data_IF_332367267338
#
_entry.id   IF_332367267338
#
_cell.length_a   1.000
_cell.length_b   1.000
_cell.length_c   1.000
_cell.angle_alpha   90.00
_cell.angle_beta   90.00
_cell.angle_gamma   90.00
#
_symmetry.space_group_name_H-M   'P 1'
#
loop_
_entity.id
_entity.type
_entity.pdbx_description
1 polymer ?
#
# COMPACT_ATOMS: atom_id res chain seq x y z
N UNK A 1 -5.51 -22.83 -20.31
CA UNK A 1 -7.15 -22.63 -20.16
C UNK A 1 -7.66 -21.58 -21.10
N UNK A 2 -6.29 -20.07 -20.89
CA UNK A 2 -5.94 -19.09 -21.87
C UNK A 2 -5.90 -19.02 -23.12
N UNK A 3 -5.28 -20.27 -24.15
CA UNK A 3 -5.07 -20.38 -25.10
C UNK A 3 -6.42 -20.91 -25.85
N UNK A 4 -7.76 -21.36 -25.05
CA UNK A 4 -8.90 -22.01 -25.21
C UNK A 4 -9.62 -21.22 -25.75
N UNK A 5 -9.97 -19.61 -24.64
CA UNK A 5 -10.66 -19.04 -24.73
C UNK A 5 -10.26 -17.50 -26.04
N UNK A 6 -9.18 -17.93 -25.99
CA UNK A 6 -8.37 -16.53 -27.17
C UNK A 6 -8.65 -17.14 -28.22
N UNK A 7 -8.75 -18.73 -28.48
CA UNK A 7 -9.20 -19.01 -29.90
C UNK A 7 -10.76 -18.81 -30.21
N UNK A 8 -11.48 -19.12 -28.86
CA UNK A 8 -12.92 -18.57 -29.13
C UNK A 8 -12.85 -17.34 -28.94
N UNK A 9 -12.54 -16.76 -28.87
CA UNK A 9 -12.88 -14.94 -29.35
C UNK A 9 -12.22 -14.68 -30.19
N UNK A 10 -11.37 -15.27 -30.78
CA UNK A 10 -10.70 -15.11 -31.43
C UNK A 10 -11.42 -15.31 -33.54
N UNK A 11 -12.42 -16.59 -32.77
CA UNK A 11 -13.42 -16.99 -33.65
C UNK A 11 -14.66 -16.50 -33.96
N UNK A 12 -14.87 -15.65 -32.66
CA UNK A 12 -15.88 -14.94 -32.34
C UNK A 12 -15.68 -13.51 -33.44
N UNK A 13 -14.13 -12.68 -32.90
CA UNK A 13 -14.03 -11.85 -33.82
C UNK A 13 -13.99 -11.48 -35.31
N UNK A 14 -13.46 -12.95 -35.53
CA UNK A 14 -13.05 -13.16 -37.35
C UNK A 14 -14.60 -13.58 -37.90
N UNK A 15 -15.41 -13.76 -37.25
CA UNK A 15 -17.28 -14.11 -37.85
C UNK A 15 -17.53 -12.68 -37.99
N UNK A 16 -17.11 -11.87 -36.67
CA UNK A 16 -17.98 -10.55 -36.99
C UNK A 16 -17.50 -9.72 -38.43
N UNK A 17 -15.81 -9.94 -38.01
CA UNK A 17 -14.70 -8.95 -38.99
C UNK A 17 -15.50 -9.24 -40.60
N UNK A 18 -15.74 -10.63 -40.73
CA UNK A 18 -16.26 -11.36 -41.74
C UNK A 18 -17.94 -10.98 -42.29
N UNK A 19 -18.99 -10.96 -40.86
CA UNK A 19 -20.40 -10.20 -41.37
C UNK A 19 -20.12 -8.31 -41.64
N UNK A 20 -19.14 -7.38 -40.89
CA UNK A 20 -18.83 -6.37 -41.17
C UNK A 20 -18.18 -6.08 -43.06
N UNK A 21 -17.40 -6.87 -43.24
CA UNK A 21 -17.10 -7.20 -44.65
C UNK A 21 -18.31 -7.32 -45.79
N UNK A 22 -18.72 -8.41 -45.52
CA UNK A 22 -20.20 -8.74 -46.23
C UNK A 22 -21.08 -7.78 -46.62
N UNK A 23 -21.39 -6.70 -45.52
CA UNK A 23 -22.09 -5.66 -45.49
C UNK A 23 -21.73 -4.52 -46.56
N UNK A 24 -19.95 -4.26 -46.15
CA UNK A 24 -19.55 -3.24 -47.05
C UNK A 24 -19.52 -3.53 -48.32
N UNK A 25 -19.64 -4.79 -49.02
CA UNK A 25 -19.40 -5.17 -49.85
C UNK A 25 -20.79 -5.22 -50.47
N UNK A 26 -21.56 -4.99 -49.63
CA UNK A 26 -23.57 -5.11 -50.12
C UNK A 26 -23.73 -3.48 -50.61
N UNK A 27 -22.80 -2.44 -49.87
CA UNK A 27 -23.25 -1.53 -50.58
C UNK A 27 -22.19 -0.79 -51.56
N UNK A 28 -22.64 -0.24 -52.25
CA UNK A 28 -22.48 0.36 -53.83
C UNK A 28 -21.34 1.56 -53.16
N UNK A 29 -19.98 1.38 -53.05
CA UNK A 29 -19.23 2.25 -52.67
C UNK A 29 -17.98 2.27 -53.76
N UNK A 30 -17.60 3.04 -53.65
CA UNK A 30 -15.98 3.54 -54.73
C UNK A 30 -15.32 2.45 -54.13
N UNK A 31 -14.61 1.53 -55.12
CA UNK A 31 -13.49 0.64 -55.25
C UNK A 31 -12.19 1.14 -53.89
N UNK A 32 -11.95 2.58 -53.97
CA UNK A 32 -10.82 3.20 -53.19
C UNK A 32 -11.45 2.77 -52.00
N UNK A 33 -12.77 3.16 -51.75
CA UNK A 33 -13.61 3.55 -50.10
C UNK A 33 -13.46 1.97 -49.44
N UNK A 34 -13.98 1.09 -50.63
CA UNK A 34 -14.06 -0.22 -49.90
C UNK A 34 -12.47 -0.98 -49.79
N UNK A 35 -11.77 -0.33 -50.29
CA UNK A 35 -10.36 -1.61 -50.20
C UNK A 35 -9.52 -0.88 -48.97
N UNK A 36 -9.75 0.31 -48.16
CA UNK A 36 -9.67 1.11 -46.93
C UNK A 36 -9.98 0.69 -46.00
N UNK A 37 -11.51 0.19 -46.35
CA UNK A 37 -12.04 -0.37 -44.98
C UNK A 37 -11.99 -1.62 -44.69
N UNK A 38 -11.64 -2.34 -46.12
CA UNK A 38 -10.90 -3.60 -45.26
C UNK A 38 -10.09 -4.05 -44.90
N UNK A 39 -8.85 -3.44 -45.53
CA UNK A 39 -7.48 -3.29 -44.61
C UNK A 39 -7.48 -2.56 -43.31
N UNK A 40 -8.56 -1.30 -43.12
CA UNK A 40 -8.51 -1.00 -41.53
C UNK A 40 -9.14 -2.21 -40.58
N UNK A 41 -10.14 -2.88 -41.15
CA UNK A 41 -10.75 -3.95 -40.49
C UNK A 41 -9.91 -4.89 -40.18
N UNK A 42 -8.79 -5.35 -41.31
CA UNK A 42 -8.43 -6.54 -41.25
C UNK A 42 -7.20 -6.89 -40.39
N UNK A 43 -6.45 -5.50 -40.27
CA UNK A 43 -5.29 -4.49 -40.05
C UNK A 43 -5.86 -4.85 -37.95
N UNK A 44 -6.42 -4.34 -37.77
CA UNK A 44 -7.22 -3.97 -36.24
C UNK A 44 -6.38 -5.13 -35.56
N UNK A 45 -6.12 -5.24 -34.57
CA UNK A 45 -5.27 -5.51 -33.92
C UNK A 45 -6.02 -6.51 -32.90
N UNK A 46 -5.52 -7.82 -33.01
CA UNK A 46 -6.17 -9.18 -32.23
C UNK A 46 -6.21 -9.23 -30.82
N UNK A 47 -7.04 -8.39 -29.57
CA UNK A 47 -6.92 -8.58 -28.52
C UNK A 47 -6.84 -9.72 -28.00
N UNK A 48 -5.86 -10.14 -26.91
CA UNK A 48 -5.49 -11.59 -26.57
C UNK A 48 -5.15 -11.30 -25.36
N UNK A 49 -5.88 -12.30 -24.18
CA UNK A 49 -5.59 -12.22 -22.75
C UNK A 49 -4.45 -12.69 -22.55
N UNK A 50 -3.98 -11.98 -21.21
CA UNK A 50 -2.85 -12.64 -20.90
C UNK A 50 -2.62 -13.40 -19.62
N UNK A 51 -1.88 -14.41 -19.38
CA UNK A 51 -2.04 -15.19 -17.57
C UNK A 51 -2.48 -13.94 -16.57
N UNK A 52 -1.87 -13.04 -16.96
CA UNK A 52 -2.42 -11.64 -16.30
C UNK A 52 -3.57 -11.70 -15.33
N UNK A 53 -4.28 -11.47 -16.05
CA UNK A 53 -5.99 -11.26 -16.59
C UNK A 53 -6.40 -12.37 -16.13
N UNK A 54 -5.95 -13.88 -16.10
CA UNK A 54 -6.88 -14.90 -15.05
C UNK A 54 -6.38 -15.31 -13.75
N UNK A 55 -4.85 -14.35 -13.26
CA UNK A 55 -4.46 -14.49 -11.86
C UNK A 55 -5.49 -13.48 -11.01
N UNK A 56 -6.17 -14.06 -9.89
CA UNK A 56 -6.53 -13.10 -8.94
C UNK A 56 -5.30 -12.17 -8.33
N UNK A 57 -5.56 -10.79 -8.39
CA UNK A 57 -4.45 -9.82 -7.76
C UNK A 57 -4.54 -10.76 -6.69
N UNK A 58 -3.94 -10.47 -5.94
CA UNK A 58 -3.11 -10.58 -4.42
C UNK A 58 -2.89 -9.28 -4.10
N UNK A 59 -3.88 -8.76 -3.26
CA UNK A 59 -4.34 -7.86 -3.12
C UNK A 59 -2.54 -7.45 -1.66
N UNK A 60 -1.74 -6.85 -2.21
CA UNK A 60 -0.93 -6.35 -0.70
C UNK A 60 -1.57 -6.22 0.44
N UNK A 61 -1.21 -7.14 1.22
CA UNK A 61 -2.08 -7.10 2.94
C UNK A 61 -1.13 -5.33 3.39
N UNK A 62 -1.40 -4.39 3.64
CA UNK A 62 -0.97 -3.42 4.39
C UNK A 62 -0.87 -4.28 5.43
N UNK A 63 0.19 -3.84 6.28
CA UNK A 63 0.38 -4.60 7.78
C UNK A 63 0.26 -3.79 8.24
N UNK A 64 -0.92 -3.59 9.28
CA UNK A 64 -1.06 -2.70 10.42
C UNK A 64 -0.77 -3.13 11.37
N UNK A 65 0.00 -1.87 12.87
CA UNK A 65 0.59 -2.10 13.43
C UNK A 65 -0.05 -2.98 15.21
N UNK A 66 0.70 -3.50 15.64
CA UNK A 66 0.04 -4.47 16.70
C UNK A 66 -0.93 -3.88 17.38
N UNK A 67 -0.62 -2.18 18.16
CA UNK A 67 -1.13 -1.79 18.78
C UNK A 67 -2.25 -1.14 18.24
N UNK A 68 -2.02 -1.26 16.87
CA UNK A 68 -3.48 -0.26 15.85
C UNK A 68 -4.67 -1.77 15.54
N UNK A 69 -4.36 -2.68 15.94
CA UNK A 69 -5.20 -3.65 15.79
C UNK A 69 -6.45 -3.94 16.53
N UNK A 70 -7.08 -4.21 15.82
CA UNK A 70 -8.94 -4.29 17.06
C UNK A 70 -8.21 -5.28 18.09
N UNK A 71 -8.28 -5.77 18.71
CA UNK A 71 -8.38 -6.55 20.38
C UNK A 71 -9.37 -8.03 20.24
N UNK A 72 -10.15 -8.09 19.01
CA UNK A 72 -11.61 -8.80 19.08
C UNK A 72 -10.54 -10.37 18.60
N UNK A 73 -11.25 -11.42 18.17
CA UNK A 73 -10.97 -12.75 17.96
C UNK A 73 -11.81 -12.91 16.59
N UNK A 74 -11.10 -13.71 15.67
CA UNK A 74 -12.35 -14.28 14.48
C UNK A 74 -12.34 -15.45 14.74
N UNK A 75 -13.58 -16.54 14.21
CA UNK A 75 -13.42 -17.58 14.61
C UNK A 75 -12.36 -18.85 14.34
N UNK A 76 -11.86 -18.38 13.65
CA UNK A 76 -10.01 -18.78 14.14
C UNK A 76 -9.44 -19.39 14.82
N UNK A 77 -10.04 -18.21 16.27
CA UNK A 77 -8.84 -17.59 17.38
C UNK A 77 -7.77 -16.91 17.18
N UNK A 78 -7.65 -16.51 16.11
CA UNK A 78 -6.22 -15.12 15.78
C UNK A 78 -6.97 -13.97 15.88
N UNK A 79 -6.26 -13.03 16.52
CA UNK A 79 -6.55 -12.02 16.18
C UNK A 79 -6.97 -11.21 15.17
N UNK A 80 -8.18 -9.92 15.26
CA UNK A 80 -8.25 -9.65 13.93
C UNK A 80 -7.26 -8.42 13.54
N UNK A 81 -7.30 -8.91 12.29
CA UNK A 81 -5.83 -7.94 11.40
C UNK A 81 -6.86 -6.60 10.99
N UNK A 82 -7.51 -6.23 11.34
CA UNK A 82 -8.22 -4.54 10.62
C UNK A 82 -8.21 -3.87 11.86
N UNK A 83 -7.83 -2.48 11.63
CA UNK A 83 -7.40 -1.45 12.10
C UNK A 83 -9.13 -1.09 13.51
N UNK A 84 -8.57 -0.94 14.63
CA UNK A 84 -9.44 -0.44 15.89
C UNK A 84 -10.01 1.14 15.45
N UNK A 85 -11.17 1.42 15.91
CA UNK A 85 -11.81 2.69 15.32
C UNK A 85 -10.90 3.71 16.50
N UNK A 86 -11.35 5.20 16.77
CA UNK A 86 -10.44 6.39 17.40
C UNK A 86 -11.24 5.32 18.77
N UNK A 87 -11.11 5.57 19.95
CA UNK A 87 -11.77 5.49 21.40
C UNK A 87 -12.03 4.47 21.48
N UNK A 88 -11.85 3.11 20.59
CA UNK A 88 -12.60 1.62 20.66
C UNK A 88 -11.31 0.47 20.37
N UNK A 89 -11.10 -0.51 21.39
CA UNK A 89 -10.20 -1.27 21.21
C UNK A 89 -10.84 -2.46 19.87
N UNK A 90 -11.88 -1.84 19.12
CA UNK A 90 -12.32 -2.88 18.42
C UNK A 90 -12.40 -2.11 16.98
N UNK A 91 -12.62 -2.99 15.57
CA UNK A 91 -12.97 -2.72 14.24
C UNK A 91 -13.90 -2.24 14.21
N UNK A 92 -14.88 -1.75 13.74
CA UNK A 92 -15.94 -1.41 13.32
C UNK A 92 -17.22 -2.24 13.30
N UNK A 93 -16.50 -3.89 12.46
CA UNK A 93 -17.08 -4.94 12.70
C UNK A 93 -17.07 -5.74 13.86
N UNK A 94 -16.35 -6.05 14.70
CA UNK A 94 -16.24 -6.47 15.90
C UNK A 94 -17.57 -5.33 16.77
N UNK A 95 -17.55 -4.00 17.05
CA UNK A 95 -18.44 -3.30 17.09
C UNK A 95 -19.76 -3.89 17.81
N UNK A 96 -20.01 -3.87 15.85
CA UNK A 96 -21.34 -4.30 15.34
C UNK A 96 -21.93 -5.46 15.49
N UNK A 97 -21.10 -6.09 16.07
CA UNK A 97 -21.40 -7.96 15.96
C UNK A 97 -20.35 -8.61 16.89
N UNK A 98 -20.96 -8.68 18.26
CA UNK A 98 -20.27 -9.41 19.23
C UNK A 98 -20.87 -10.74 19.53
N UNK A 99 -19.89 -11.82 19.23
CA UNK A 99 -19.86 -12.30 20.57
C UNK A 99 -18.22 -12.46 21.41
N UNK A 100 -18.27 -12.34 22.58
CA UNK A 100 -17.46 -12.24 23.61
C UNK A 100 -16.03 -12.81 23.98
N UNK A 101 -15.40 -12.90 22.61
CA UNK A 101 -13.79 -13.26 22.55
C UNK A 101 -13.43 -11.88 23.13
N UNK A 102 -12.39 -11.46 23.70
CA UNK A 102 -11.31 -10.65 23.67
C UNK A 102 -9.92 -11.01 23.76
N UNK A 103 -9.24 -10.96 23.34
CA UNK A 103 -7.64 -10.66 23.40
C UNK A 103 -6.73 -10.01 24.57
N UNK A 104 -6.73 -10.35 25.62
CA UNK A 104 -6.34 -9.96 27.04
C UNK A 104 -4.91 -9.46 26.37
N UNK A 105 -4.76 -8.33 26.47
CA UNK A 105 -2.78 -7.89 26.31
C UNK A 105 -1.78 -8.36 27.52
N UNK A 106 -2.23 -8.79 28.34
CA UNK A 106 -1.38 -8.82 29.91
C UNK A 106 -0.47 -10.30 29.90
N UNK A 107 0.05 -10.31 28.64
CA UNK A 107 0.79 -11.57 28.88
C UNK A 107 2.17 -11.42 27.80
N UNK A 108 2.30 -10.54 27.13
CA UNK A 108 3.35 -9.99 26.02
C UNK A 108 4.58 -8.51 26.51
N UNK A 109 5.33 -8.96 27.44
CA UNK A 109 5.70 -7.87 27.34
C UNK A 109 6.81 -7.54 25.89
N UNK A 110 6.06 -7.93 24.93
CA UNK A 110 6.86 -6.80 23.33
C UNK A 110 6.43 -5.58 24.35
N UNK A 111 8.38 -4.59 23.63
CA UNK A 111 8.77 -3.44 24.16
C UNK A 111 7.62 -2.95 23.35
N UNK A 112 6.40 -1.56 23.88
CA UNK A 112 5.83 -0.65 23.34
C UNK A 112 6.23 -0.14 22.77
N UNK A 113 6.26 -0.16 20.91
CA UNK A 113 6.59 0.42 19.87
C UNK A 113 6.41 1.85 20.24
N UNK A 114 6.83 2.57 21.15
CA UNK A 114 6.42 4.11 21.01
C UNK A 114 6.94 4.80 19.61
N UNK A 115 5.55 5.56 18.57
CA UNK A 115 6.75 6.52 18.10
C UNK A 115 7.03 7.73 18.74
N UNK A 116 8.19 7.88 18.60
CA UNK A 116 8.75 9.28 18.76
C UNK A 116 8.72 9.83 17.61
N UNK A 117 8.63 11.49 17.98
CA UNK A 117 9.07 12.51 16.65
C UNK A 117 10.49 12.66 16.92
N UNK A 118 10.95 13.28 15.82
CA UNK A 118 12.33 13.30 16.11
C UNK A 118 12.84 15.10 14.59
N UNK A 119 13.13 15.58 15.36
CA UNK A 119 13.32 16.91 14.34
C UNK A 119 14.73 17.35 14.49
N UNK A 120 15.56 17.45 13.45
CA UNK A 120 16.46 18.60 13.33
C UNK A 120 16.68 20.13 14.17
N UNK A 121 17.90 20.59 15.05
CA UNK A 121 17.69 21.44 15.93
C UNK A 121 19.30 21.93 15.89
N UNK A 122 19.31 23.17 14.88
CA UNK A 122 20.62 23.49 15.58
C UNK A 122 21.19 23.97 16.70
N UNK A 123 22.08 23.63 17.36
CA UNK A 123 22.82 24.42 18.25
C UNK A 123 24.49 24.60 17.95
N UNK A 124 24.33 26.08 18.62
CA UNK A 124 25.62 26.81 18.13
C UNK A 124 26.29 26.35 16.70
N UNK A 125 25.78 26.32 15.71
CA UNK A 125 25.91 25.68 14.32
C UNK A 125 26.37 24.13 13.99
N UNK A 126 25.88 23.54 14.49
CA UNK A 126 25.76 22.23 14.64
C UNK A 126 24.33 21.36 14.36
N UNK A 127 24.20 20.65 13.37
CA UNK A 127 22.93 20.68 13.47
C UNK A 127 22.84 18.65 13.96
N UNK A 128 21.74 19.17 15.17
CA UNK A 128 21.49 17.83 15.82
C UNK A 128 20.14 17.24 15.78
N UNK A 129 20.16 15.98 15.86
CA UNK A 129 18.48 15.47 15.54
C UNK A 129 18.17 15.49 17.41
N UNK A 130 16.60 15.75 17.78
CA UNK A 130 16.50 15.62 18.97
C UNK A 130 14.98 15.52 19.01
N UNK A 131 14.46 15.28 20.02
CA UNK A 131 12.90 14.14 20.36
C UNK A 131 12.33 15.63 21.54
N UNK A 132 11.00 15.09 21.96
CA UNK A 132 10.23 15.74 23.50
C UNK A 132 10.55 15.26 24.97
N UNK A 133 11.73 14.09 25.24
CA UNK A 133 12.17 13.46 25.94
C UNK A 133 12.96 14.16 26.27
N UNK A 134 14.41 15.27 25.31
CA UNK A 134 15.44 15.98 25.79
C UNK A 134 16.49 14.28 25.30
N UNK A 135 16.25 13.77 24.55
CA UNK A 135 17.25 12.89 24.15
C UNK A 135 18.37 13.80 22.66
N UNK A 136 19.17 13.08 22.37
CA UNK A 136 19.94 13.96 21.28
C UNK A 136 20.46 12.63 20.30
N UNK A 137 20.27 12.31 19.28
CA UNK A 137 20.41 10.86 18.51
C UNK A 137 21.42 11.03 17.26
N UNK A 138 22.38 9.89 17.45
CA UNK A 138 23.25 9.96 16.73
C UNK A 138 22.84 10.72 15.39
N UNK A 139 23.63 11.13 14.67
CA UNK A 139 23.29 11.99 13.07
C UNK A 139 23.34 10.37 11.91
N UNK A 140 24.14 9.54 11.81
CA UNK A 140 24.22 8.50 10.94
C UNK A 140 23.34 7.91 10.89
N UNK A 141 22.63 7.09 12.54
CA UNK A 141 21.34 6.43 12.91
C UNK A 141 19.80 7.17 12.42
N UNK A 142 20.00 8.06 12.57
CA UNK A 142 18.69 8.78 12.20
C UNK A 142 18.66 9.13 10.37
N UNK A 143 19.75 9.49 10.08
CA UNK A 143 20.32 9.74 8.44
C UNK A 143 20.27 8.28 7.87
N UNK A 144 20.62 7.29 8.26
CA UNK A 144 20.22 5.58 7.42
C UNK A 144 19.20 5.33 8.19
N UNK A 145 18.00 5.91 8.55
CA UNK A 145 16.86 5.14 9.07
C UNK A 145 16.80 4.29 10.05
N UNK A 146 17.89 4.17 10.69
CA UNK A 146 17.68 2.84 11.22
C UNK A 146 17.02 2.84 12.86
N UNK A 147 15.89 1.38 12.84
CA UNK A 147 15.20 1.37 13.82
C UNK A 147 15.52 1.64 15.30
N UNK A 148 15.27 2.16 15.98
CA UNK A 148 15.85 2.55 17.11
C UNK A 148 17.13 2.94 17.38
N UNK A 149 17.65 4.29 16.63
CA UNK A 149 18.54 5.00 16.67
C UNK A 149 19.49 5.44 18.25
N UNK A 150 20.65 5.46 17.92
CA UNK A 150 21.25 5.80 19.25
C UNK A 150 21.32 7.02 20.08
N UNK A 151 21.23 6.93 21.30
CA UNK A 151 21.10 8.32 21.86
C UNK A 151 22.45 8.39 22.65
N UNK A 152 23.27 9.65 21.93
CA UNK A 152 24.75 10.31 22.56
C UNK A 152 24.89 10.93 22.81
N UNK A 153 23.64 11.99 23.74
CA UNK A 153 23.51 13.25 24.65
C UNK A 153 22.00 13.09 25.04
N UNK A 154 22.10 14.20 25.92
CA UNK A 154 20.84 14.72 26.67
C UNK A 154 20.79 16.04 25.79
N UNK A 155 20.17 16.89 25.68
CA UNK A 155 20.08 18.06 25.44
C UNK A 155 19.14 19.08 26.83
N UNK A 156 19.46 20.39 27.21
CA UNK A 156 18.57 21.21 27.95
C UNK A 156 18.55 22.17 26.99
N UNK A 157 17.15 22.64 27.18
CA UNK A 157 16.64 24.34 27.04
C UNK A 157 16.67 24.97 28.43
N UNK A 158 17.50 26.05 28.15
CA UNK A 158 17.42 27.30 29.06
C UNK A 158 17.09 28.50 28.49
N UNK A 159 16.10 29.49 28.70
CA UNK A 159 16.02 30.83 28.78
C UNK A 159 16.07 31.40 26.87
N UNK A 160 15.53 29.80 26.05
CA UNK A 160 15.25 29.81 24.80
C UNK A 160 16.24 29.39 24.11
N UNK A 161 17.66 29.62 24.73
CA UNK A 161 18.56 28.48 24.01
C UNK A 161 18.47 27.28 24.29
N UNK A 162 19.31 26.16 23.20
CA UNK A 162 19.55 24.62 23.74
C UNK A 162 21.12 24.59 23.46
N UNK A 163 21.25 23.47 24.40
CA UNK A 163 22.63 23.17 24.83
C UNK A 163 22.56 21.67 25.04
N UNK A 164 23.86 21.49 25.38
CA UNK A 164 24.09 19.57 25.37
C UNK A 164 25.27 19.70 26.09
N UNK A 165 25.02 19.71 27.74
CA UNK A 165 26.05 19.95 28.51
C UNK A 165 26.75 18.60 28.65
N UNK A 166 27.12 17.59 28.12
CA UNK A 166 28.11 16.46 27.83
C UNK A 166 29.19 16.45 26.57
N UNK A 167 28.34 17.68 25.74
CA UNK A 167 29.41 17.90 24.71
C UNK A 167 29.87 19.53 25.00
N UNK A 168 29.54 20.30 26.43
CA UNK A 168 30.04 21.42 26.93
C UNK A 168 29.69 22.75 26.03
N UNK A 169 28.43 22.22 25.41
CA UNK A 169 28.10 23.42 24.39
C UNK A 169 26.70 23.78 25.22
#
# INVERSE_FOLDING_TARGET
>A
MDTRINNKFDSYIQAFKGSVIDLVKQQDLEQNKLENIMQLVYDYEKFKLTKEDFTKRKRVKNTIPLHDRCCAKRASGEQCTRRKKDECDYCGTHEKGRPHGIVNNDGTNAPAQMKREIWAQEIRGIVYYIDSENNVYNTEDVVSNIHDPKIIAKYVKQNGGYGIPEFNI
#
